data_IF_876254358221
#
_entry.id   IF_876254358221
#
_cell.length_a   1.000
_cell.length_b   1.000
_cell.length_c   1.000
_cell.angle_alpha   90.00
_cell.angle_beta   90.00
_cell.angle_gamma   90.00
#
_symmetry.space_group_name_H-M   'P 1'
#
loop_
_entity.id
_entity.type
_entity.pdbx_description
1 polymer ?
#
# COMPACT_ATOMS: atom_id res chain seq x y z
N UNK A 1 -10.18 -3.91 -27.33
CA UNK A 1 -8.81 -4.06 -26.77
C UNK A 1 -8.89 -3.28 -24.85
N UNK A 2 -8.19 -3.75 -24.01
CA UNK A 2 -7.75 -3.31 -23.15
C UNK A 2 -6.12 -2.05 -23.40
N UNK A 3 -5.77 -1.52 -22.87
CA UNK A 3 -4.62 -0.18 -23.45
C UNK A 3 -4.03 -0.05 -22.00
N UNK A 4 -2.81 0.69 -22.04
CA UNK A 4 -2.36 0.86 -20.97
C UNK A 4 -2.59 2.41 -21.06
N UNK A 5 -2.87 2.99 -19.77
CA UNK A 5 -3.73 4.33 -19.94
C UNK A 5 -2.69 5.16 -19.35
N UNK A 6 -1.73 5.07 -18.54
CA UNK A 6 -0.55 5.44 -17.66
C UNK A 6 0.99 4.87 -18.01
N UNK A 7 1.83 5.39 -18.19
CA UNK A 7 3.50 4.88 -17.98
C UNK A 7 4.28 5.87 -17.16
N UNK A 8 4.19 5.48 -16.05
CA UNK A 8 5.24 6.21 -14.56
C UNK A 8 4.56 7.66 -14.06
N UNK A 9 3.30 6.94 -14.20
CA UNK A 9 2.21 8.37 -13.29
C UNK A 9 1.78 9.28 -14.35
N UNK A 10 1.63 8.84 -15.85
CA UNK A 10 1.16 10.25 -16.81
C UNK A 10 0.59 9.71 -17.93
N UNK A 11 -0.25 10.44 -18.39
CA UNK A 11 -1.03 9.43 -19.85
C UNK A 11 -0.07 9.41 -20.95
N UNK A 12 -1.06 8.32 -21.57
CA UNK A 12 0.15 7.78 -22.73
C UNK A 12 0.24 8.87 -23.76
N UNK A 13 0.06 10.14 -23.86
CA UNK A 13 -0.55 11.18 -25.16
C UNK A 13 -0.17 11.70 -24.39
N UNK A 14 0.46 12.18 -22.90
CA UNK A 14 1.68 13.26 -22.89
C UNK A 14 2.61 13.27 -23.23
N UNK A 15 3.23 13.14 -24.38
CA UNK A 15 4.59 13.12 -24.81
C UNK A 15 5.24 14.76 -24.55
N UNK A 16 4.97 15.82 -23.45
CA UNK A 16 5.74 16.93 -22.82
C UNK A 16 7.48 16.59 -22.67
N UNK A 17 8.29 17.25 -22.79
CA UNK A 17 9.89 17.32 -22.46
C UNK A 17 9.77 17.08 -21.25
N UNK A 18 8.91 16.80 -20.10
CA UNK A 18 8.76 17.02 -18.78
C UNK A 18 8.58 15.28 -18.34
N UNK A 19 7.76 14.83 -19.10
CA UNK A 19 7.01 13.34 -18.90
C UNK A 19 8.36 12.22 -19.74
N UNK A 20 8.75 12.94 -20.55
CA UNK A 20 9.38 12.24 -21.37
C UNK A 20 10.82 11.66 -20.55
N UNK A 21 11.51 13.18 -19.64
CA UNK A 21 12.60 13.00 -19.20
C UNK A 21 12.86 12.12 -18.37
N UNK A 22 10.67 12.34 -17.44
CA UNK A 22 10.66 10.85 -16.34
C UNK A 22 10.53 9.81 -16.83
N UNK A 23 9.83 9.22 -17.88
CA UNK A 23 9.38 8.45 -18.33
C UNK A 23 11.38 7.73 -18.87
N UNK A 24 11.95 8.41 -19.54
CA UNK A 24 13.91 7.90 -19.70
C UNK A 24 14.47 7.66 -18.39
N UNK A 25 13.75 8.21 -17.49
CA UNK A 25 14.97 7.84 -16.24
C UNK A 25 14.07 7.41 -15.18
N UNK A 26 12.88 6.35 -15.90
CA UNK A 26 12.47 5.59 -15.07
C UNK A 26 11.86 6.09 -13.39
N UNK A 27 11.79 7.33 -13.14
CA UNK A 27 11.12 8.01 -12.30
C UNK A 27 9.88 7.45 -11.91
N UNK A 28 9.74 7.47 -10.70
CA UNK A 28 7.96 7.39 -10.39
C UNK A 28 7.39 8.62 -9.77
N UNK A 29 6.53 9.27 -9.63
CA UNK A 29 6.10 10.71 -9.76
C UNK A 29 5.67 10.43 -7.96
N UNK A 30 4.94 9.58 -8.00
CA UNK A 30 4.11 9.36 -6.65
C UNK A 30 5.19 8.72 -5.42
N UNK A 31 6.39 8.09 -5.62
CA UNK A 31 7.42 8.33 -4.68
C UNK A 31 8.48 8.79 -4.75
N UNK A 32 8.79 10.09 -5.53
CA UNK A 32 9.85 10.38 -5.64
C UNK A 32 10.89 9.69 -5.73
N UNK A 33 10.96 8.97 -6.25
CA UNK A 33 12.23 7.44 -6.26
C UNK A 33 11.83 6.77 -7.91
N UNK A 34 13.32 6.02 -8.47
CA UNK A 34 12.99 5.24 -9.26
C UNK A 34 11.86 4.44 -9.21
N UNK A 35 11.41 4.25 -10.23
CA UNK A 35 9.61 3.16 -10.45
C UNK A 35 10.19 1.33 -9.94
N UNK A 36 9.83 0.95 -8.94
CA UNK A 36 10.09 -0.08 -8.50
C UNK A 36 9.02 -0.90 -9.19
N UNK A 37 7.74 -0.75 -10.40
CA UNK A 37 7.30 -1.41 -11.02
C UNK A 37 5.85 -1.83 -10.22
N UNK A 38 5.55 -1.50 -8.94
CA UNK A 38 4.53 -1.74 -7.89
C UNK A 38 4.37 -3.24 -7.86
N UNK A 39 2.76 -4.11 -8.08
CA UNK A 39 2.41 -4.86 -8.09
C UNK A 39 3.30 -6.00 -9.59
N UNK A 40 4.00 -5.58 -10.29
CA UNK A 40 4.50 -6.46 -11.14
C UNK A 40 5.75 -6.64 -11.13
N UNK A 41 6.51 -5.90 -9.82
CA UNK A 41 7.55 -5.96 -9.83
C UNK A 41 8.67 -7.27 -9.87
N UNK A 42 8.45 -8.47 -9.88
CA UNK A 42 9.06 -9.67 -9.78
C UNK A 42 8.90 -10.37 -11.19
N UNK A 43 7.67 -10.09 -11.90
CA UNK A 43 7.90 -10.87 -13.01
C UNK A 43 8.09 -10.05 -14.22
N UNK A 44 8.29 -8.67 -14.19
CA UNK A 44 8.21 -7.81 -15.86
C UNK A 44 9.58 -7.46 -15.79
N UNK A 45 10.90 -7.45 -15.41
CA UNK A 45 12.19 -6.95 -15.36
C UNK A 45 12.58 -7.40 -17.06
N UNK A 46 12.59 -6.14 -17.82
CA UNK A 46 13.33 -6.36 -19.04
C UNK A 46 14.62 -5.68 -18.98
N UNK A 47 15.80 -6.36 -19.46
CA UNK A 47 17.43 -6.18 -19.42
C UNK A 47 17.30 -5.08 -20.92
N UNK A 48 18.11 -4.41 -20.59
CA UNK A 48 18.53 -3.31 -22.02
C UNK A 48 19.95 -4.04 -22.23
N UNK A 49 19.79 -4.76 -23.41
CA UNK A 49 20.75 -5.49 -24.13
C UNK A 49 20.79 -4.56 -25.79
N UNK A 50 22.03 -4.68 -26.10
CA UNK A 50 21.96 -4.25 -27.93
C UNK A 50 21.05 -5.04 -29.03
N UNK A 51 20.23 -5.90 -28.45
CA UNK A 51 18.95 -6.44 -29.12
C UNK A 51 17.74 -6.32 -28.62
N UNK A 52 17.62 -5.25 -27.38
CA UNK A 52 16.17 -4.86 -26.70
C UNK A 52 16.07 -3.49 -27.29
N UNK A 53 15.25 -3.20 -28.32
CA UNK A 53 14.84 -1.77 -28.76
C UNK A 53 14.41 -0.80 -27.51
N UNK A 54 13.87 -0.84 -26.65
CA UNK A 54 13.70 -0.48 -25.29
C UNK A 54 15.36 0.33 -24.80
N UNK A 55 16.60 -0.18 -25.26
CA UNK A 55 17.84 0.06 -25.17
C UNK A 55 18.24 1.53 -25.47
N UNK A 56 17.39 2.28 -26.69
CA UNK A 56 17.77 3.20 -27.27
C UNK A 56 16.79 4.34 -26.42
N UNK A 57 15.78 4.25 -26.04
CA UNK A 57 14.66 5.01 -25.41
C UNK A 57 14.90 5.55 -24.10
N UNK A 58 15.51 4.50 -22.95
CA UNK A 58 16.17 5.46 -21.95
C UNK A 58 17.38 5.67 -21.80
N UNK A 59 18.03 6.18 -20.67
CA UNK A 59 19.06 6.75 -20.58
C UNK A 59 20.26 5.67 -20.32
N UNK A 60 21.38 6.64 -21.28
CA UNK A 60 22.29 5.56 -21.27
C UNK A 60 23.17 4.49 -20.18
N UNK A 61 22.74 4.75 -18.65
CA UNK A 61 23.54 4.68 -17.78
C UNK A 61 22.36 3.61 -17.40
N UNK A 62 21.35 3.00 -17.50
CA UNK A 62 20.21 2.23 -17.59
C UNK A 62 20.26 1.11 -18.05
N UNK A 63 20.41 0.10 -17.03
CA UNK A 63 20.66 -1.46 -17.92
C UNK A 63 19.80 -2.42 -17.85
N UNK A 64 18.63 -1.80 -16.72
CA UNK A 64 17.68 -2.61 -16.71
C UNK A 64 16.17 -1.77 -16.71
N UNK A 65 14.73 -2.49 -17.07
CA UNK A 65 13.89 -1.82 -16.58
C UNK A 65 12.54 -2.37 -16.37
N UNK A 66 11.60 -1.70 -14.82
CA UNK A 66 10.76 -2.53 -14.94
C UNK A 66 9.67 -1.85 -15.45
N UNK A 67 8.53 -2.76 -16.14
CA UNK A 67 7.62 -1.92 -16.59
C UNK A 67 6.78 -0.69 -15.67
N UNK A 68 7.00 0.51 -16.14
CA UNK A 68 5.88 1.78 -15.22
C UNK A 68 4.65 1.76 -15.64
N UNK A 69 3.72 0.81 -15.74
CA UNK A 69 2.44 0.64 -15.74
C UNK A 69 1.34 1.15 -14.87
N UNK A 70 1.06 2.39 -14.66
CA UNK A 70 0.23 2.50 -13.27
C UNK A 70 -1.08 2.27 -13.42
N UNK A 71 -2.02 2.35 -14.62
CA UNK A 71 -3.29 2.37 -15.13
C UNK A 71 -3.25 1.60 -16.43
N UNK A 72 -4.45 0.98 -16.46
CA UNK A 72 -5.01 0.50 -17.72
C UNK A 72 -6.34 0.68 -18.62
N UNK A 73 -6.50 1.63 -20.00
CA UNK A 73 -8.05 1.55 -20.16
C UNK A 73 -8.86 -0.08 -20.65
N UNK A 74 -9.90 -0.32 -20.50
CA UNK A 74 -10.66 -1.56 -20.20
C UNK A 74 -12.11 -1.15 -20.59
N UNK A 75 -12.66 -0.63 -21.47
CA UNK A 75 -13.59 -0.22 -21.83
C UNK A 75 -13.91 0.99 -21.71
N UNK A 76 -15.13 1.96 -21.11
CA UNK A 76 -14.96 2.91 -20.68
C UNK A 76 -13.88 2.92 -19.65
N UNK A 77 -13.97 2.24 -18.44
CA UNK A 77 -13.22 2.48 -17.34
C UNK A 77 -11.65 2.82 -17.33
N UNK A 78 -11.08 3.60 -16.86
CA UNK A 78 -9.79 3.33 -16.56
C UNK A 78 -9.42 2.88 -15.29
N UNK A 79 -8.78 1.50 -15.11
CA UNK A 79 -8.18 0.66 -13.87
C UNK A 79 -7.17 0.70 -13.21
N UNK A 80 -6.55 1.31 -12.57
CA UNK A 80 -5.76 1.19 -11.78
C UNK A 80 -4.87 0.05 -11.40
N UNK A 81 -3.47 -0.63 -11.53
CA UNK A 81 -2.86 -2.09 -11.76
C UNK A 81 -1.73 -1.60 -10.75
N UNK A 82 -1.39 -0.53 -10.32
CA UNK A 82 0.17 0.22 -9.52
C UNK A 82 -0.40 0.70 -8.29
N UNK A 83 -0.04 0.23 -7.02
CA UNK A 83 -0.51 0.37 -5.76
C UNK A 83 -0.39 1.84 -5.22
N UNK A 84 1.17 2.13 -6.10
CA UNK A 84 2.07 3.83 -6.03
C UNK A 84 0.84 4.16 -6.58
N UNK A 85 0.28 3.99 -7.44
CA UNK A 85 -0.46 5.38 -7.86
C UNK A 85 -1.97 6.02 -6.76
N UNK A 86 -2.42 4.80 -6.07
CA UNK A 86 -3.31 5.27 -5.33
C UNK A 86 -2.96 5.91 -3.76
N UNK A 87 -1.55 5.26 -3.32
CA UNK A 87 -0.87 6.06 -2.26
C UNK A 87 0.65 5.17 -2.29
N UNK A 88 1.47 6.02 -1.89
CA UNK A 88 2.89 5.84 -1.54
C UNK A 88 3.50 6.25 -0.51
N UNK A 89 3.97 5.93 0.46
CA UNK A 89 4.48 6.42 1.51
C UNK A 89 6.04 5.62 1.04
N UNK A 90 7.23 6.49 0.77
CA UNK A 90 8.78 6.12 0.25
C UNK A 90 9.67 7.15 0.58
N UNK A 91 10.83 6.51 1.87
CA UNK A 91 11.51 7.62 1.69
C UNK A 91 13.23 6.55 1.61
N UNK A 92 13.64 6.88 0.65
CA UNK A 92 15.31 5.76 0.53
C UNK A 92 16.42 6.90 1.22
N UNK A 93 16.40 7.64 2.20
CA UNK A 93 17.20 8.49 2.79
C UNK A 93 17.53 7.34 4.08
N UNK A 94 18.79 7.89 4.62
CA UNK A 94 19.16 7.46 5.76
C UNK A 94 18.19 8.21 7.28
N UNK A 95 18.03 8.92 7.48
CA UNK A 95 17.91 10.11 8.14
C UNK A 95 15.82 8.99 8.66
N UNK A 96 15.23 10.60 9.28
CA UNK A 96 13.82 10.70 9.51
C UNK A 96 13.47 11.14 8.18
N UNK A 97 12.67 10.82 7.84
CA UNK A 97 11.64 11.65 6.22
C UNK A 97 11.39 12.94 6.83
N UNK A 98 11.17 14.21 6.11
CA UNK A 98 10.82 15.47 6.33
C UNK A 98 9.19 15.01 6.04
N UNK A 99 8.13 16.10 6.73
CA UNK A 99 6.78 15.88 6.84
C UNK A 99 6.59 16.07 5.40
N UNK A 100 5.76 15.11 5.02
CA UNK A 100 4.92 15.35 3.70
C UNK A 100 5.52 15.55 2.49
N UNK A 101 6.69 14.93 2.78
CA UNK A 101 7.75 14.73 1.04
C UNK A 101 7.67 13.38 0.44
N UNK A 102 6.51 13.79 -0.14
CA UNK A 102 5.88 12.95 -1.26
C UNK A 102 4.41 13.41 -1.68
N UNK A 103 3.49 13.60 -0.43
CA UNK A 103 2.15 13.51 -0.54
C UNK A 103 1.41 14.21 -1.20
N UNK A 104 0.48 13.53 -2.56
CA UNK A 104 -0.45 14.20 -3.58
C UNK A 104 -1.53 14.65 -2.39
N UNK A 105 -2.32 15.92 -3.57
CA UNK A 105 -3.47 16.19 -2.81
C UNK A 105 -4.49 15.24 -2.90
N UNK A 106 -4.52 14.65 -3.24
CA UNK A 106 -5.51 13.22 -3.15
C UNK A 106 -5.43 12.49 -2.21
N UNK A 107 -3.78 12.08 -1.80
CA UNK A 107 -3.36 11.24 -0.98
C UNK A 107 -3.40 11.74 0.46
N UNK A 108 -3.36 13.42 0.55
CA UNK A 108 -3.52 13.94 1.50
C UNK A 108 -5.28 13.53 1.82
N UNK A 109 -6.01 13.85 0.67
CA UNK A 109 -7.88 13.89 1.06
C UNK A 109 -7.76 12.61 1.31
N UNK A 110 -7.52 11.58 0.69
CA UNK A 110 -7.85 10.07 1.62
C UNK A 110 -7.32 10.27 2.72
N UNK A 111 -6.15 10.20 3.28
CA UNK A 111 -5.95 10.34 4.73
C UNK A 111 -6.86 10.95 5.58
N UNK A 112 -7.45 12.30 5.51
CA UNK A 112 -8.25 13.22 6.32
C UNK A 112 -9.64 12.40 6.18
N UNK A 113 -9.92 11.85 4.98
CA UNK A 113 -11.17 10.86 4.66
C UNK A 113 -11.57 10.12 5.67
N UNK A 114 -9.97 9.26 5.71
CA UNK A 114 -9.46 8.25 6.49
C UNK A 114 -9.92 8.27 7.94
N UNK A 115 -9.99 8.98 8.31
CA UNK A 115 -10.25 9.59 9.62
C UNK A 115 -8.89 9.58 10.38
N UNK A 116 -7.67 9.90 9.92
CA UNK A 116 -6.47 9.88 10.53
C UNK A 116 -6.54 11.68 11.52
N UNK A 117 -5.58 11.85 12.73
CA UNK A 117 -5.34 12.85 13.04
C UNK A 117 -4.93 13.80 12.55
N UNK A 118 -5.79 15.43 12.58
CA UNK A 118 -5.08 16.52 12.30
C UNK A 118 -3.94 16.86 12.83
N UNK A 119 -2.64 17.77 12.80
CA UNK A 119 -2.44 18.52 13.78
C UNK A 119 -0.75 17.52 14.18
N UNK A 120 -0.89 15.95 14.21
CA UNK A 120 -0.08 15.11 14.72
C UNK A 120 1.26 14.34 13.37
N UNK A 121 2.18 14.40 13.96
CA UNK A 121 2.82 13.95 13.73
C UNK A 121 2.63 12.23 12.89
N UNK A 122 2.44 11.92 11.98
CA UNK A 122 2.30 10.01 11.67
C UNK A 122 3.06 9.94 11.26
N UNK A 123 3.42 8.49 11.25
CA UNK A 123 4.85 7.62 10.52
C UNK A 123 3.49 6.60 9.90
N UNK A 124 4.62 6.13 8.83
CA UNK A 124 4.46 5.54 8.18
C UNK A 124 5.42 4.42 7.92
N UNK A 125 4.87 2.95 7.81
CA UNK A 125 6.14 2.04 7.48
C UNK A 125 5.09 1.17 6.68
N UNK A 126 5.90 0.90 5.61
CA UNK A 126 5.47 0.27 4.15
C UNK A 126 5.56 -1.24 4.36
N UNK A 127 4.74 -2.51 3.91
CA UNK A 127 5.07 -3.73 4.12
C UNK A 127 5.63 -4.29 5.15
N UNK A 128 5.13 -3.99 6.53
CA UNK A 128 5.35 -4.68 7.67
C UNK A 128 5.10 -6.13 7.38
N UNK A 129 5.51 -6.98 7.67
CA UNK A 129 5.41 -8.04 7.32
C UNK A 129 5.33 -8.94 8.99
N UNK A 130 3.98 -9.86 9.48
CA UNK A 130 3.98 -10.46 10.49
C UNK A 130 3.97 -11.72 10.41
N UNK A 131 4.78 -12.19 11.07
CA UNK A 131 4.94 -13.47 11.26
C UNK A 131 4.93 -14.01 13.09
N UNK A 132 3.57 -14.92 12.97
CA UNK A 132 4.00 -15.42 14.70
C UNK A 132 3.42 -16.94 14.96
N UNK A 133 4.09 -18.05 15.43
CA UNK A 133 3.27 -18.82 15.56
C UNK A 133 3.06 -19.80 17.13
N UNK A 134 2.66 -20.35 17.29
CA UNK A 134 2.03 -21.29 18.34
C UNK A 134 1.75 -22.44 18.20
N UNK A 135 1.69 -23.53 19.10
CA UNK A 135 2.13 -24.76 18.85
C UNK A 135 1.03 -25.10 18.25
N UNK A 136 -0.48 -24.85 17.95
CA UNK A 136 -1.70 -25.24 17.15
C UNK A 136 -1.99 -24.15 16.03
N UNK A 137 -1.40 -23.35 15.69
CA UNK A 137 -1.75 -22.15 15.29
C UNK A 137 -0.47 -21.18 14.52
N UNK A 138 -0.36 -20.23 13.20
CA UNK A 138 0.51 -19.93 12.92
C UNK A 138 -0.28 -19.23 11.92
N UNK A 139 0.05 -17.78 12.27
CA UNK A 139 -0.40 -16.25 11.20
C UNK A 139 0.89 -15.84 10.55
N UNK A 140 0.52 -15.19 8.83
CA UNK A 140 1.49 -14.43 8.02
C UNK A 140 0.82 -13.76 7.51
N UNK A 141 1.15 -12.39 8.11
CA UNK A 141 0.62 -11.37 7.23
C UNK A 141 1.04 -10.26 7.28
N UNK A 142 0.92 -9.57 5.42
CA UNK A 142 1.30 -8.42 5.08
C UNK A 142 0.59 -7.21 5.27
N UNK A 143 0.81 -6.37 5.86
CA UNK A 143 0.12 -4.69 5.93
C UNK A 143 1.13 -4.02 4.49
N UNK A 144 -0.17 -3.75 3.89
CA UNK A 144 0.60 -2.41 2.75
C UNK A 144 1.42 -1.68 3.48
N UNK A 145 0.50 -0.39 4.39
CA UNK A 145 0.89 0.33 5.11
C UNK A 145 0.69 0.45 7.12
N UNK A 146 1.22 -0.14 7.94
CA UNK A 146 0.90 0.49 9.13
C UNK A 146 1.11 1.72 9.49
N UNK A 147 0.47 2.90 10.05
CA UNK A 147 0.33 4.09 10.50
C UNK A 147 0.11 4.22 11.63
N UNK A 148 0.49 5.02 12.43
CA UNK A 148 0.21 5.46 13.93
C UNK A 148 0.93 6.84 13.81
N UNK A 149 0.87 7.50 15.18
CA UNK A 149 1.24 8.75 15.58
C UNK A 149 2.46 8.36 16.03
N UNK A 150 2.89 9.85 16.05
CA UNK A 150 4.98 9.29 16.57
C UNK A 150 5.06 10.35 17.97
N UNK A 151 6.00 9.75 18.80
CA UNK A 151 5.74 9.89 20.20
C UNK A 151 7.48 9.65 20.07
N UNK A 152 8.06 10.82 21.19
CA UNK A 152 9.61 10.72 21.53
C UNK A 152 9.45 10.27 22.65
N UNK A 153 9.94 8.60 22.97
CA UNK A 153 10.22 8.20 23.67
C UNK A 153 11.13 6.85 23.61
N UNK A 154 11.47 6.09 24.91
CA UNK A 154 12.32 4.97 24.68
C UNK A 154 12.20 3.95 25.07
N UNK A 155 12.59 3.04 24.09
CA UNK A 155 11.98 1.71 23.87
C UNK A 155 11.39 0.97 25.56
N UNK A 156 12.60 1.01 26.17
CA UNK A 156 11.74 0.88 28.00
C UNK A 156 10.72 1.09 27.99
N UNK A 157 10.99 2.30 28.28
CA UNK A 157 9.26 3.13 28.58
C UNK A 157 8.54 3.07 27.79
N UNK A 158 8.28 2.75 26.59
CA UNK A 158 7.13 2.35 25.68
C UNK A 158 6.73 0.76 26.43
N UNK A 159 7.67 0.04 26.23
CA UNK A 159 7.36 -1.38 26.69
C UNK A 159 6.57 -1.24 28.68
N UNK A 160 6.57 -0.24 29.39
CA UNK A 160 5.84 -0.09 30.47
C UNK A 160 4.50 0.47 30.03
N UNK A 161 4.20 0.91 29.35
CA UNK A 161 2.75 1.30 29.31
C UNK A 161 1.80 -0.10 29.12
N UNK A 162 0.80 0.38 28.96
CA UNK A 162 -0.43 -0.82 29.52
C UNK A 162 -1.11 -1.52 28.11
N UNK A 163 -0.52 -1.14 26.99
CA UNK A 163 -0.32 -2.11 25.71
C UNK A 163 0.21 -2.94 25.54
N UNK A 164 1.38 -3.10 26.20
CA UNK A 164 2.52 -4.56 26.48
C UNK A 164 2.67 -5.07 28.12
N UNK A 165 1.51 -4.90 28.41
CA UNK A 165 2.13 -5.50 29.41
C UNK A 165 2.05 -7.00 29.75
N UNK A 166 3.15 -7.94 29.89
CA UNK A 166 3.46 -9.25 29.71
C UNK A 166 4.88 -9.43 28.82
N UNK A 167 5.48 -7.86 28.37
CA UNK A 167 6.65 -7.86 27.46
C UNK A 167 7.64 -8.44 28.44
N UNK A 168 8.46 -8.72 27.99
CA UNK A 168 10.15 -9.57 28.51
C UNK A 168 11.17 -8.90 27.77
N UNK A 169 12.60 -8.98 28.95
CA UNK A 169 13.58 -8.52 28.36
C UNK A 169 14.11 -9.21 27.09
N UNK A 170 13.51 -10.30 26.98
CA UNK A 170 14.42 -10.61 25.49
C UNK A 170 13.11 -10.17 24.41
N UNK A 171 11.77 -9.22 24.59
CA UNK A 171 11.33 -8.26 23.45
C UNK A 171 11.94 -7.13 23.63
N UNK A 172 12.41 -6.66 24.66
CA UNK A 172 13.44 -5.26 24.58
C UNK A 172 14.81 -5.39 23.41
N UNK A 173 15.21 -6.60 23.85
CA UNK A 173 16.20 -6.88 23.19
C UNK A 173 15.93 -6.92 21.55
N UNK A 174 14.68 -7.85 21.54
CA UNK A 174 14.90 -7.53 19.84
C UNK A 174 14.54 -6.23 19.47
N UNK A 175 13.76 -5.68 20.25
CA UNK A 175 13.47 -3.91 19.75
C UNK A 175 14.25 -3.10 19.63
N UNK A 176 15.09 -3.32 20.15
CA UNK A 176 16.25 -2.72 20.51
C UNK A 176 17.46 -2.94 19.04
N UNK A 177 17.37 -4.53 18.71
CA UNK A 177 17.93 -5.21 17.61
C UNK A 177 17.46 -4.47 15.87
N UNK A 178 15.97 -4.49 16.40
CA UNK A 178 15.47 -4.20 14.94
C UNK A 178 15.42 -3.11 14.90
N UNK A 179 15.35 -1.59 15.78
CA UNK A 179 15.09 -0.76 15.69
C UNK A 179 16.69 0.13 14.85
N UNK A 180 17.63 -0.87 15.64
CA UNK A 180 19.39 -0.40 15.65
C UNK A 180 19.29 -0.84 13.89
N UNK A 181 19.02 -1.86 13.14
CA UNK A 181 18.98 -2.45 12.21
C UNK A 181 18.38 -1.50 10.93
N UNK A 182 17.45 -1.22 11.13
CA UNK A 182 16.53 -0.10 10.47
C UNK A 182 16.72 1.42 11.00
N UNK A 183 17.78 2.04 11.65
CA UNK A 183 18.14 3.15 11.25
C UNK A 183 17.68 4.21 12.61
N UNK A 184 17.28 3.95 13.80
CA UNK A 184 16.28 4.75 14.32
C UNK A 184 17.01 5.37 15.16
N UNK A 185 18.40 4.88 15.50
CA UNK A 185 19.48 5.12 16.15
C UNK A 185 20.64 5.96 15.45
N UNK A 186 21.10 7.11 15.69
CA UNK A 186 22.30 7.76 15.11
C UNK A 186 23.44 7.40 15.95
N UNK A 187 23.43 7.29 16.84
CA UNK A 187 24.90 7.00 17.56
C UNK A 187 25.16 5.70 18.11
N UNK A 188 26.24 5.43 17.88
CA UNK A 188 26.97 3.96 18.89
C UNK A 188 27.24 4.00 19.58
N UNK A 189 26.07 4.25 20.35
CA UNK A 189 25.69 4.53 22.14
C UNK A 189 25.91 2.99 22.84
N UNK A 190 26.34 3.01 23.78
CA UNK A 190 25.88 2.02 24.70
C UNK A 190 24.74 2.07 25.77
N UNK A 191 23.91 1.40 25.53
CA UNK A 191 22.47 1.82 26.41
C UNK A 191 21.45 2.22 25.63
N UNK A 192 20.64 1.40 24.54
CA UNK A 192 20.10 2.15 23.37
C UNK A 192 18.39 2.32 23.85
N UNK A 193 18.25 1.02 24.91
CA UNK A 193 16.69 1.00 25.20
C UNK A 193 16.45 2.16 25.98
N UNK A 194 17.35 3.26 26.36
CA UNK A 194 16.61 4.30 27.16
C UNK A 194 17.13 5.50 26.66
N UNK A 195 17.53 5.13 25.21
CA UNK A 195 17.76 6.38 24.58
C UNK A 195 16.44 7.05 23.93
N UNK A 196 16.01 8.03 24.54
CA UNK A 196 14.89 9.04 23.30
C UNK A 196 14.80 9.08 22.20
N UNK A 197 13.93 8.40 21.32
CA UNK A 197 14.03 8.36 19.68
C UNK A 197 12.69 8.27 19.22
N UNK A 198 12.61 8.93 17.91
CA UNK A 198 10.91 8.97 17.36
C UNK A 198 10.02 7.40 17.44
N UNK A 199 9.29 7.06 17.95
CA UNK A 199 8.39 5.93 17.76
C UNK A 199 7.23 5.66 17.51
N UNK A 200 6.51 4.87 17.13
CA UNK A 200 4.48 4.43 16.89
C UNK A 200 4.34 4.52 18.20
N UNK A 201 2.98 5.48 18.41
CA UNK A 201 2.32 5.34 19.19
C UNK A 201 0.99 4.27 18.63
N UNK A 202 0.74 3.14 19.39
CA UNK A 202 0.21 2.03 18.99
C UNK A 202 -1.16 2.10 20.12
N UNK A 203 -1.34 2.99 20.14
CA UNK A 203 -2.60 3.23 21.26
C UNK A 203 -3.67 3.96 19.95
N UNK A 204 -3.07 4.40 19.02
CA UNK A 204 -4.53 4.85 18.26
C UNK A 204 -3.73 4.25 16.57
N UNK A 205 -3.94 3.20 16.11
CA UNK A 205 -2.78 2.89 14.58
C UNK A 205 -3.78 2.22 13.76
N UNK A 206 -3.52 2.52 12.47
CA UNK A 206 -4.20 2.50 11.56
C UNK A 206 -3.31 1.71 10.52
N UNK A 207 -4.36 0.21 10.10
CA UNK A 207 -3.63 -0.44 8.93
C UNK A 207 -4.38 0.20 7.67
N UNK A 208 -3.25 0.56 6.67
CA UNK A 208 -3.92 1.19 5.21
C UNK A 208 -3.48 -0.03 4.43
N UNK A 209 -4.43 -0.65 3.65
CA UNK A 209 -4.47 -1.78 2.60
C UNK A 209 -5.04 -1.11 1.09
N UNK A 210 -4.46 -1.29 0.43
CA UNK A 210 -4.06 -0.94 -0.90
C UNK A 210 -4.48 -2.10 -1.92
N UNK A 211 -5.77 -1.72 -2.45
CA UNK A 211 -6.47 -2.63 -3.41
C UNK A 211 -6.47 -2.50 -4.80
N UNK A 212 -5.61 -3.02 -5.73
CA UNK A 212 -5.34 -2.78 -7.12
C UNK A 212 -6.33 -3.13 -7.76
N UNK A 213 -6.66 -3.10 -9.54
CA UNK A 213 -6.63 -4.22 -10.03
C UNK A 213 -5.40 -5.17 -10.59
N UNK A 214 -5.97 -6.42 -10.69
CA UNK A 214 -4.31 -7.45 -11.24
C UNK A 214 -4.88 -7.17 -12.75
N UNK A 215 -3.73 -7.38 -13.80
CA UNK A 215 -4.80 -8.15 -15.05
C UNK A 215 -4.39 -9.71 -15.25
N UNK A 216 -5.56 -10.14 -16.04
CA UNK A 216 -5.67 -11.44 -16.59
C UNK A 216 -4.16 -11.65 -17.44
N UNK A 217 -4.11 -13.31 -17.48
CA UNK A 217 -3.23 -14.23 -17.71
C UNK A 217 -2.36 -13.24 -19.19
N UNK A 218 -1.19 -13.37 -19.08
CA UNK A 218 -0.44 -13.24 -20.50
C UNK A 218 -0.12 -14.05 -21.57
N UNK A 219 -0.52 -13.55 -22.92
CA UNK A 219 -0.20 -13.93 -24.03
C UNK A 219 1.06 -13.20 -24.76
N UNK A 220 2.03 -13.77 -24.67
CA UNK A 220 3.40 -13.11 -25.32
C UNK A 220 3.29 -13.07 -26.86
N UNK A 221 2.70 -14.26 -27.58
CA UNK A 221 2.45 -14.55 -28.57
C UNK A 221 1.41 -13.29 -29.06
N UNK A 222 0.77 -12.96 -28.64
CA UNK A 222 -0.12 -12.05 -29.57
C UNK A 222 0.20 -10.42 -28.84
N UNK A 223 1.21 -10.43 -27.78
CA UNK A 223 1.73 -9.65 -27.45
C UNK A 223 1.30 -8.94 -26.33
N UNK A 224 -0.13 -8.83 -26.16
CA UNK A 224 -0.66 -8.94 -24.90
C UNK A 224 -0.19 -8.67 -23.28
N UNK A 225 1.09 -9.54 -22.98
CA UNK A 225 1.82 -9.58 -21.89
C UNK A 225 1.87 -8.12 -21.54
N UNK A 226 2.37 -8.25 -20.37
CA UNK A 226 2.58 -7.08 -19.69
C UNK A 226 4.02 -6.09 -19.87
N UNK A 227 4.94 -6.40 -20.36
CA UNK A 227 6.28 -6.20 -21.00
C UNK A 227 6.46 -6.00 -22.68
N UNK A 228 5.27 -7.09 -23.06
CA UNK A 228 4.85 -6.65 -24.45
C UNK A 228 4.18 -5.08 -24.50
N UNK A 229 2.81 -5.16 -23.95
CA UNK A 229 2.45 -4.09 -23.81
C UNK A 229 3.25 -2.84 -23.47
N UNK A 230 3.77 -2.41 -22.66
CA UNK A 230 4.80 -1.50 -22.12
C UNK A 230 5.92 -1.05 -23.09
N UNK A 231 6.59 -1.77 -24.14
CA UNK A 231 7.22 -2.49 -24.76
C UNK A 231 6.55 -1.30 -25.98
N UNK A 232 5.11 -2.04 -26.24
CA UNK A 232 4.75 -1.20 -27.42
C UNK A 232 4.23 0.48 -27.13
N UNK A 233 3.32 0.50 -26.01
CA UNK A 233 3.63 1.86 -25.77
C UNK A 233 3.99 2.63 -25.48
N UNK A 234 5.44 2.53 -25.32
CA UNK A 234 6.60 3.53 -25.36
C UNK A 234 7.10 3.66 -26.41
N UNK A 235 7.60 2.65 -27.50
CA UNK A 235 8.46 2.90 -28.74
C UNK A 235 6.99 3.34 -30.33
N UNK A 236 5.68 2.58 -30.14
CA UNK A 236 4.56 2.32 -31.32
C UNK A 236 3.67 3.28 -31.02
N UNK A 237 3.22 3.85 -29.42
CA UNK A 237 2.25 4.32 -29.30
C UNK A 237 1.15 3.55 -29.41
N UNK A 238 0.90 2.22 -30.42
CA UNK A 238 -0.42 1.59 -31.00
C UNK A 238 -0.36 0.27 -29.83
N UNK A 239 -0.89 -0.23 -28.91
CA UNK A 239 -0.53 -1.44 -28.13
C UNK A 239 -1.75 -2.18 -27.69
N UNK A 240 -1.84 -3.13 -27.24
CA UNK A 240 -2.61 -3.89 -26.50
C UNK A 240 -1.78 -4.09 -25.05
N UNK A 241 -2.97 -4.05 -24.14
CA UNK A 241 -2.81 -4.58 -22.98
C UNK A 241 -3.29 -5.95 -22.49
N UNK A 242 -2.91 -6.82 -21.38
CA UNK A 242 -3.96 -7.62 -20.54
C UNK A 242 -5.41 -6.91 -20.50
N UNK A 243 -6.05 -8.14 -20.06
CA UNK A 243 -7.37 -7.84 -19.21
C UNK A 243 -7.64 -7.39 -17.81
N UNK A 244 -8.91 -7.11 -17.25
CA UNK A 244 -8.48 -6.92 -16.30
C UNK A 244 -9.22 -8.15 -15.38
N UNK A 245 -8.51 -8.25 -14.15
CA UNK A 245 -9.05 -10.03 -13.15
C UNK A 245 -9.76 -9.13 -12.32
N UNK A 246 -11.28 -9.07 -12.36
CA UNK A 246 -12.14 -8.82 -10.87
C UNK A 246 -12.20 -9.55 -10.17
N UNK A 247 -11.93 -10.88 -10.74
CA UNK A 247 -12.81 -12.14 -9.96
C UNK A 247 -11.61 -12.32 -8.97
N UNK A 248 -10.36 -12.54 -9.54
CA UNK A 248 -8.96 -13.13 -8.94
C UNK A 248 -9.13 -11.57 -7.48
N UNK A 249 -9.30 -10.75 -7.98
CA UNK A 249 -8.73 -9.60 -7.14
C UNK A 249 -9.68 -9.71 -5.82
N UNK A 250 -10.95 -9.67 -6.15
CA UNK A 250 -12.14 -9.91 -4.75
C UNK A 250 -11.82 -11.03 -3.91
N UNK A 251 -11.49 -11.93 -4.53
CA UNK A 251 -11.25 -13.70 -3.77
C UNK A 251 -10.34 -13.55 -3.35
N UNK A 252 -9.02 -12.68 -3.23
CA UNK A 252 -8.12 -12.34 -2.60
C UNK A 252 -8.40 -11.32 -1.82
N UNK A 253 -8.80 -10.30 -1.77
CA UNK A 253 -9.53 -9.09 -1.05
C UNK A 253 -10.13 -9.43 0.33
N UNK A 254 -10.91 -10.67 -0.23
CA UNK A 254 -12.46 -10.64 0.91
C UNK A 254 -11.70 -11.63 2.10
N UNK A 255 -10.89 -12.64 2.15
CA UNK A 255 -10.29 -13.01 2.95
C UNK A 255 -8.94 -12.40 4.06
N UNK A 256 -8.50 -11.28 3.51
CA UNK A 256 -7.52 -10.42 3.94
C UNK A 256 -7.95 -9.09 4.53
N UNK A 257 -9.60 -9.07 4.24
CA UNK A 257 -10.43 -7.75 4.36
C UNK A 257 -10.77 -8.10 5.89
N UNK A 258 -11.60 -9.22 5.74
CA UNK A 258 -12.27 -9.88 7.04
C UNK A 258 -10.50 -9.84 8.40
N UNK A 259 -9.83 -10.81 7.89
CA UNK A 259 -8.57 -11.30 9.11
C UNK A 259 -7.95 -10.40 9.47
N UNK A 260 -7.30 -9.03 8.39
CA UNK A 260 -6.52 -7.74 8.69
C UNK A 260 -7.50 -7.07 9.77
N UNK A 261 -8.93 -7.03 9.43
CA UNK A 261 -9.77 -6.32 9.82
C UNK A 261 -9.78 -6.72 11.69
N UNK A 262 -10.02 -7.88 11.87
CA UNK A 262 -10.16 -8.29 13.16
C UNK A 262 -8.80 -8.06 13.97
N UNK A 263 -7.50 -8.53 13.24
CA UNK A 263 -6.29 -8.08 13.56
C UNK A 263 -6.19 -6.32 14.06
N UNK A 264 -6.80 -5.82 13.26
CA UNK A 264 -6.29 -4.58 13.85
C UNK A 264 -7.14 -3.93 14.83
N UNK A 265 -8.25 -4.50 15.10
CA UNK A 265 -9.37 -4.20 15.72
C UNK A 265 -8.99 -4.57 17.55
N UNK A 266 -8.22 -5.94 17.60
CA UNK A 266 -8.13 -6.55 18.36
C UNK A 266 -6.53 -5.55 19.04
N UNK A 267 -5.66 -4.73 18.27
CA UNK A 267 -4.68 -4.02 18.23
C UNK A 267 -5.07 -2.49 19.01
N UNK A 268 -6.69 -2.61 18.90
CA UNK A 268 -7.18 -1.14 19.82
C UNK A 268 -6.97 -0.40 18.02
N UNK A 269 -6.85 -0.70 16.87
CA UNK A 269 -6.59 0.51 15.88
C UNK A 269 -7.77 -0.16 14.67
N UNK A 270 -7.83 0.94 13.61
CA UNK A 270 -8.32 0.66 12.56
C UNK A 270 -8.19 0.09 11.28
N UNK A 271 -8.52 -0.53 10.43
CA UNK A 271 -8.43 -0.47 9.11
C UNK A 271 -9.07 -0.19 7.78
N UNK A 272 -8.29 0.62 7.06
CA UNK A 272 -8.89 1.45 5.64
C UNK A 272 -8.48 0.88 4.70
N UNK A 273 -9.28 0.87 3.79
CA UNK A 273 -9.00 -0.17 2.45
C UNK A 273 -9.26 0.84 1.70
N UNK A 274 -7.89 1.01 0.56
CA UNK A 274 -8.42 1.69 -0.41
C UNK A 274 -8.61 1.37 -0.99
N UNK A 275 -9.70 1.67 -2.33
CA UNK A 275 -10.03 0.75 -3.43
C UNK A 275 -10.50 1.78 -4.58
N UNK A 276 -10.83 1.44 -6.09
CA UNK A 276 -11.26 1.94 -6.96
C UNK A 276 -12.51 1.51 -7.18
N UNK A 277 -13.19 2.96 -7.72
CA UNK A 277 -15.04 2.56 -7.45
C UNK A 277 -15.17 1.50 -8.63
N UNK A 278 -14.75 1.94 -9.18
CA UNK A 278 -14.93 0.48 -10.68
C UNK A 278 -14.99 -0.92 -9.43
N UNK A 279 -13.64 -1.44 -9.12
CA UNK A 279 -13.82 -2.28 -8.15
C UNK A 279 -15.25 -2.64 -7.11
N UNK A 280 -14.98 -1.43 -6.61
CA UNK A 280 -16.45 -1.89 -5.61
C UNK A 280 -17.72 -1.66 -6.51
N UNK A 281 -18.16 -1.39 -7.62
CA UNK A 281 -18.99 -1.62 -8.53
C UNK A 281 -19.08 -2.98 -9.11
N UNK A 282 -18.18 -3.62 -9.56
CA UNK A 282 -18.04 -5.16 -9.43
C UNK A 282 -17.99 -6.14 -8.40
N UNK A 283 -17.57 -5.46 -7.38
CA UNK A 283 -17.71 -6.09 -5.92
C UNK A 283 -19.70 -6.05 -5.97
N UNK A 284 -20.42 -5.08 -5.91
CA UNK A 284 -21.71 -5.30 -5.93
C UNK A 284 -22.51 -5.59 -6.75
N UNK A 285 -21.95 -5.74 -7.89
CA UNK A 285 -22.45 -6.65 -9.01
C UNK A 285 -22.60 -8.02 -8.75
N UNK A 286 -21.65 -8.29 -8.21
CA UNK A 286 -21.28 -9.77 -7.68
C UNK A 286 -21.28 -10.22 -6.28
N UNK A 287 -21.76 -9.77 -5.60
CA UNK A 287 -21.74 -10.19 -4.46
C UNK A 287 -23.53 -9.48 -4.13
N UNK A 288 -23.46 -9.70 -2.44
CA UNK A 288 -25.01 -9.20 -1.86
C UNK A 288 -24.50 -7.76 -1.30
N UNK A 289 -23.24 -7.34 -1.42
CA UNK A 289 -23.19 -6.02 -1.00
C UNK A 289 -23.79 -4.83 -1.22
N UNK A 290 -24.47 -4.26 -0.68
CA UNK A 290 -25.26 -2.99 -1.54
C UNK A 290 -24.49 -2.01 -0.63
N UNK A 291 -23.64 -0.80 -1.02
CA UNK A 291 -22.84 0.35 -0.09
C UNK A 291 -24.00 1.56 0.02
N UNK A 292 -24.82 1.77 -0.76
CA UNK A 292 -26.03 2.79 -0.35
C UNK A 292 -26.64 1.95 0.65
N UNK A 293 -27.02 0.76 1.30
CA UNK A 293 -27.69 0.53 1.63
C UNK A 293 -26.72 -0.01 3.85
N UNK A 294 -25.56 0.09 3.45
CA UNK A 294 -24.77 0.15 4.41
C UNK A 294 -24.95 0.78 5.64
N UNK A 295 -25.77 0.43 7.01
CA UNK A 295 -26.29 1.82 7.88
C UNK A 295 -25.08 1.98 8.58
N UNK A 296 -25.04 3.46 9.04
CA UNK A 296 -23.72 4.40 9.47
C UNK A 296 -23.84 3.60 10.85
N UNK A 297 -22.73 3.08 11.26
CA UNK A 297 -22.86 2.15 12.58
C UNK A 297 -21.89 2.47 13.75
N UNK A 298 -22.32 3.41 14.93
CA UNK A 298 -21.71 3.60 16.14
C UNK A 298 -20.37 2.65 15.87
N UNK A 299 -19.83 1.22 15.76
CA UNK A 299 -18.92 -0.02 16.55
C UNK A 299 -18.70 0.31 14.51
N UNK A 300 -17.98 1.05 14.19
CA UNK A 300 -16.98 1.10 12.78
C UNK A 300 -16.05 -0.03 13.12
N UNK A 301 -15.57 -1.28 12.45
CA UNK A 301 -14.88 -1.71 12.08
C UNK A 301 -14.50 -1.77 10.95
N UNK A 302 -14.74 -1.45 9.66
CA UNK A 302 -14.09 -1.79 8.01
C UNK A 302 -14.48 -0.18 7.17
N UNK A 303 -13.60 0.63 7.22
CA UNK A 303 -13.32 1.39 6.50
C UNK A 303 -13.19 1.52 4.74
N UNK A 304 -13.93 1.75 3.99
CA UNK A 304 -13.74 2.02 2.68
C UNK A 304 -13.39 3.05 2.58
N UNK A 305 -11.94 3.22 1.36
CA UNK A 305 -11.75 5.25 0.60
C UNK A 305 -12.04 4.61 -0.76
N UNK A 306 -12.38 5.49 -1.32
CA UNK A 306 -12.57 5.15 -2.52
C UNK A 306 -12.47 6.13 -3.59
N UNK A 307 -11.25 5.85 -4.32
CA UNK A 307 -10.92 6.54 -5.38
C UNK A 307 -11.59 6.47 -6.74
N UNK A 308 -11.34 7.08 -7.23
CA UNK A 308 -11.82 7.42 -8.93
C UNK A 308 -10.98 7.90 -9.82
N UNK A 309 -11.48 7.61 -11.52
CA UNK A 309 -11.15 8.76 -12.08
C UNK A 309 -12.18 9.40 -12.33
N UNK A 310 -11.83 11.00 -13.05
CA UNK A 310 -12.68 11.81 -13.09
C UNK A 310 -11.87 12.71 -14.57
N UNK A 311 -13.00 13.08 -15.00
CA UNK A 311 -12.52 13.94 -16.29
C UNK A 311 -12.09 15.62 -15.48
N UNK A 312 -10.88 16.06 -15.25
CA UNK A 312 -10.61 17.63 -14.88
C UNK A 312 -11.81 18.74 -15.62
N UNK A 313 -11.43 19.89 -15.61
CA UNK A 313 -12.03 21.12 -16.10
C UNK A 313 -11.25 21.00 -17.23
N UNK A 314 -10.15 20.25 -17.98
CA UNK A 314 -9.98 20.20 -19.29
C UNK A 314 -10.09 18.96 -20.07
N UNK A 315 -10.74 18.49 -19.34
CA UNK A 315 -11.37 16.96 -19.99
C UNK A 315 -9.92 16.12 -19.96
N UNK A 316 -9.00 16.16 -19.48
CA UNK A 316 -7.88 15.24 -18.85
C UNK A 316 -8.40 14.28 -17.53
N UNK A 317 -8.37 12.95 -17.75
CA UNK A 317 -8.90 11.93 -16.48
C UNK A 317 -7.62 12.16 -15.10
N UNK A 318 -8.05 12.60 -14.51
CA UNK A 318 -7.54 12.65 -12.99
C UNK A 318 -7.56 11.71 -11.79
N UNK A 319 -7.17 11.65 -10.98
CA UNK A 319 -7.49 10.75 -9.99
C UNK A 319 -8.18 11.58 -8.32
N UNK A 320 -9.23 11.35 -8.18
CA UNK A 320 -9.69 11.84 -6.65
C UNK A 320 -10.19 10.87 -5.72
N UNK A 321 -10.32 11.56 -4.86
CA UNK A 321 -11.23 10.77 -3.96
C UNK A 321 -12.68 10.57 -4.04
N UNK A 322 -13.70 9.86 -3.77
CA UNK A 322 -14.95 9.96 -4.39
C UNK A 322 -15.77 9.82 -2.96
N UNK A 323 -15.49 9.12 -2.26
CA UNK A 323 -16.02 9.07 -1.18
C UNK A 323 -15.41 8.09 -0.07
N UNK A 324 -16.15 8.16 0.96
CA UNK A 324 -15.50 7.01 2.51
C UNK A 324 -16.67 6.53 2.69
N UNK A 325 -16.40 5.00 2.97
CA UNK A 325 -17.28 4.15 3.79
C UNK A 325 -17.24 3.62 4.79
N UNK A 326 -17.95 3.90 5.85
CA UNK A 326 -17.57 3.28 7.06
C UNK A 326 -19.08 2.11 7.18
N UNK A 327 -18.62 1.17 7.65
CA UNK A 327 -19.38 -0.25 8.11
C UNK A 327 -19.28 -0.71 8.82
N UNK A 328 -20.40 -1.53 9.71
CA UNK A 328 -19.85 -2.72 10.18
C UNK A 328 -19.63 -4.34 9.63
N UNK A 329 -18.84 -4.92 9.98
CA UNK A 329 -18.00 -6.40 9.43
C UNK A 329 -19.17 -7.31 9.28
N UNK A 330 -19.59 -7.09 10.18
CA UNK A 330 -21.27 -8.13 10.10
C UNK A 330 -20.60 -9.49 10.17
N UNK A 331 -19.36 -9.80 11.15
CA UNK A 331 -19.16 -10.48 11.79
C UNK A 331 -18.52 -10.15 13.46
N UNK A 332 -18.63 -11.76 14.05
CA UNK A 332 -17.87 -11.27 15.49
C UNK A 332 -16.42 -11.80 15.66
N UNK A 333 -15.53 -11.18 15.71
CA UNK A 333 -13.83 -11.47 15.61
C UNK A 333 -13.67 -12.09 16.92
N UNK A 334 -14.51 -12.41 17.61
CA UNK A 334 -14.04 -13.29 18.89
C UNK A 334 -14.48 -14.74 18.32
N UNK A 335 -15.08 -14.77 17.05
CA UNK A 335 -15.68 -16.57 16.68
C UNK A 335 -16.91 -16.48 17.14
N UNK A 336 -17.46 -17.16 16.27
CA UNK A 336 -18.85 -17.69 16.43
C UNK A 336 -19.12 -19.26 16.23
N UNK A 337 -17.80 -19.96 15.78
CA UNK A 337 -18.24 -21.65 15.21
C UNK A 337 -19.24 -21.18 14.05
N UNK A 338 -18.97 -20.40 13.61
CA UNK A 338 -20.13 -20.88 12.32
C UNK A 338 -18.76 -20.84 10.75
N UNK A 339 -19.07 -20.86 9.64
CA UNK A 339 -18.40 -21.03 8.28
C UNK A 339 -17.72 -19.70 8.23
N UNK A 340 -17.74 -18.61 9.12
CA UNK A 340 -17.87 -17.36 8.31
C UNK A 340 -16.41 -16.91 9.01
N UNK A 341 -16.12 -18.04 10.17
CA UNK A 341 -15.03 -17.93 10.93
C UNK A 341 -13.58 -18.01 9.97
N UNK A 342 -13.86 -19.05 9.23
CA UNK A 342 -12.85 -19.13 7.95
C UNK A 342 -11.94 -17.99 7.49
N UNK A 343 -12.88 -16.47 7.89
CA UNK A 343 -12.31 -15.24 7.20
C UNK A 343 -11.25 -14.81 8.40
N UNK A 344 -11.81 -15.48 9.67
CA UNK A 344 -10.64 -14.72 10.69
C UNK A 344 -9.49 -15.34 11.02
N UNK A 345 -8.47 -14.54 11.69
CA UNK A 345 -7.25 -15.19 12.19
C UNK A 345 -7.48 -16.24 13.64
N UNK A 346 -6.92 -17.11 13.26
CA UNK A 346 -6.79 -17.99 14.44
C UNK A 346 -5.97 -17.90 15.76
N UNK A 347 -5.17 -16.96 15.66
CA UNK A 347 -4.44 -16.01 16.42
C UNK A 347 -4.17 -14.77 16.61
N UNK A 348 -4.44 -14.09 17.17
CA UNK A 348 -4.11 -12.80 17.81
C UNK A 348 -2.79 -12.46 18.57
N UNK A 349 -1.73 -12.14 17.60
CA UNK A 349 -0.63 -11.63 18.34
C UNK A 349 -0.48 -11.09 19.44
N UNK A 350 0.11 -10.66 20.27
CA UNK A 350 -0.07 -9.39 21.23
C UNK A 350 0.78 -8.05 20.76
N UNK A 351 0.19 -6.85 20.98
CA UNK A 351 1.10 -5.28 20.56
C UNK A 351 2.70 -5.87 20.13
N UNK A 352 3.25 -6.41 20.64
CA UNK A 352 4.76 -6.40 20.75
C UNK A 352 5.03 -6.84 19.73
N UNK A 353 4.62 -8.07 19.69
CA UNK A 353 4.79 -8.85 17.97
C UNK A 353 4.71 -8.04 16.93
N UNK A 354 3.57 -7.25 16.65
CA UNK A 354 3.09 -5.81 15.48
C UNK A 354 4.20 -5.11 15.38
N UNK A 355 4.93 -4.09 17.04
CA UNK A 355 6.08 -3.39 17.17
C UNK A 355 7.23 -3.76 16.80
N UNK A 356 7.81 -4.99 16.74
CA UNK A 356 8.97 -5.92 16.18
C UNK A 356 8.53 -5.88 14.90
N UNK A 357 7.53 -6.66 14.42
CA UNK A 357 7.52 -6.38 13.34
C UNK A 357 7.63 -4.87 12.26
N UNK A 358 7.27 -4.00 12.74
CA UNK A 358 6.74 -2.26 12.59
C UNK A 358 8.25 -1.89 13.15
N UNK A 359 9.21 -2.08 13.76
CA UNK A 359 10.59 -1.73 14.00
C UNK A 359 11.56 -2.45 13.06
N UNK A 360 11.39 -3.77 12.56
CA UNK A 360 12.29 -4.16 11.48
C UNK A 360 12.39 -3.48 10.28
N UNK A 361 11.46 -2.48 9.91
CA UNK A 361 11.14 -1.61 8.81
C UNK A 361 12.16 -0.46 9.10
N UNK A 362 11.89 0.29 8.14
CA UNK A 362 12.18 1.94 8.40
C UNK A 362 11.28 2.71 7.94
N UNK A 363 11.12 4.26 9.09
CA UNK A 363 9.56 5.06 8.59
C UNK A 363 10.18 5.35 7.34
N UNK A 364 8.91 4.71 6.34
CA UNK A 364 9.10 5.14 4.83
C UNK A 364 8.51 7.14 4.87
N UNK A 365 7.44 7.74 5.72
CA UNK A 365 7.19 9.08 5.85
C UNK A 365 6.88 9.40 7.05
N UNK A 366 7.09 10.56 7.13
CA UNK A 366 6.36 11.20 8.08
C UNK A 366 5.47 12.05 7.63
N UNK A 367 4.00 11.89 7.97
CA UNK A 367 2.94 12.63 7.57
C UNK A 367 2.08 13.74 8.28
N UNK A 368 2.11 14.76 7.95
CA UNK A 368 0.73 16.07 8.83
C UNK A 368 -0.23 16.52 8.14
N UNK A 369 -1.37 16.01 8.17
CA UNK A 369 -2.77 16.45 7.63
C UNK A 369 -3.00 18.01 7.50
#
# INVERSE_FOLDING_TARGET
MPTIYELFGFPMDDRSQKVEAIRKSRQCPFMGATCDGGGNRYQTKIKLTQQEPLTHYFNSDITEVIPGVCSIQAGKDIWVVCPRRLFAAKFDGQDIPAANRALQPYERALLIQAGLPHDTDIGAWAEVSLKHRVEDAEINYHFDYVLAPLAVTSLRNLLKQSDFVGSTENDLDDLVRAAKKSGYFQDARRDLADISILLPDLSNLFILEIMTASTSGSDTENSTDMRSAFRNALLVSEHSSPGINKRQVWGRMVTQLFAKTALSYEWGGQTIWVIQDALLHNIELTTRLKTVDVPNHPQRNISLVIMHYFADLDGRQAISLKAAIDGDAGIDFDGSDTFTDILLPKLTPPKVELLKAILRRKLDAVLRL
#
